data_IF_240972652755
#
_entry.id   IF_240972652755
#
_cell.length_a   1.000
_cell.length_b   1.000
_cell.length_c   1.000
_cell.angle_alpha   90.00
_cell.angle_beta   90.00
_cell.angle_gamma   90.00
#
_symmetry.space_group_name_H-M   'P 1'
#
loop_
_entity.id
_entity.type
_entity.pdbx_description
1 polymer ?
#
# COMPACT_ATOMS: atom_id res chain seq x y z
N UNK A 1 -2.63 3.61 7.27
CA UNK A 1 -1.83 4.70 7.96
C UNK A 1 -0.39 4.32 7.02
N UNK A 2 0.03 5.11 6.37
CA UNK A 2 1.61 4.82 5.77
C UNK A 2 2.74 5.74 6.34
N UNK A 3 3.40 4.83 7.81
CA UNK A 3 4.38 5.42 8.33
C UNK A 3 5.49 5.52 7.58
N UNK A 4 6.40 6.08 7.56
CA UNK A 4 7.79 6.86 7.11
C UNK A 4 8.72 5.23 6.91
N UNK A 5 9.36 5.05 5.87
CA UNK A 5 10.08 3.85 5.91
C UNK A 5 8.82 2.74 5.56
N UNK A 6 7.59 2.83 5.27
CA UNK A 6 6.86 1.86 4.30
C UNK A 6 7.35 1.60 2.82
N UNK A 7 7.33 -0.06 2.58
CA UNK A 7 7.63 0.10 0.80
C UNK A 7 6.79 0.11 0.08
N UNK A 8 6.53 0.67 -0.97
CA UNK A 8 5.48 0.55 -2.20
C UNK A 8 5.71 0.29 -3.52
N UNK A 9 4.64 -0.74 -3.69
CA UNK A 9 4.87 -0.63 -5.49
C UNK A 9 4.24 0.21 -6.13
N UNK A 10 4.13 1.04 -7.10
CA UNK A 10 3.34 1.73 -7.87
C UNK A 10 2.87 0.14 -9.46
N UNK A 11 1.29 0.43 -9.20
CA UNK A 11 0.55 -0.22 -9.79
C UNK A 11 0.36 -0.10 -11.55
N UNK A 12 0.19 1.31 -11.23
CA UNK A 12 -0.16 2.40 -12.98
C UNK A 12 0.85 3.35 -12.85
N UNK A 13 1.28 3.53 -13.79
CA UNK A 13 1.95 4.79 -14.30
C UNK A 13 1.10 6.29 -14.21
N UNK A 14 1.95 7.22 -13.57
CA UNK A 14 1.39 8.50 -13.42
C UNK A 14 1.24 9.17 -14.76
N UNK A 15 0.23 10.23 -15.00
CA UNK A 15 0.02 10.62 -16.05
C UNK A 15 0.16 12.12 -15.94
N UNK A 16 1.91 12.59 -15.45
CA UNK A 16 2.35 13.30 -15.15
C UNK A 16 3.54 13.65 -16.06
N UNK A 17 3.90 15.05 -16.22
CA UNK A 17 5.07 15.38 -16.62
C UNK A 17 6.30 14.84 -15.96
N UNK A 18 6.50 14.75 -14.51
CA UNK A 18 7.53 13.69 -13.82
C UNK A 18 6.84 12.61 -13.13
N UNK A 19 5.75 12.73 -13.76
CA UNK A 19 5.03 10.83 -13.56
C UNK A 19 6.15 9.56 -13.39
N UNK A 20 5.68 8.95 -12.23
CA UNK A 20 6.61 7.32 -12.12
C UNK A 20 5.84 6.29 -12.83
N UNK A 21 6.45 5.67 -13.55
CA UNK A 21 5.91 4.11 -13.95
C UNK A 21 5.94 3.17 -13.50
N UNK A 22 4.75 2.22 -14.06
CA UNK A 22 4.45 1.67 -13.52
C UNK A 22 5.55 -0.22 -13.04
N UNK A 23 5.57 -0.59 -11.86
CA UNK A 23 6.44 -1.54 -11.35
C UNK A 23 7.33 -0.48 -10.40
N UNK A 24 7.70 0.55 -10.45
CA UNK A 24 8.31 1.73 -9.97
C UNK A 24 8.17 1.00 -8.34
N UNK A 25 9.14 1.01 -7.33
CA UNK A 25 9.40 0.49 -6.11
C UNK A 25 9.67 1.92 -4.92
N UNK A 26 9.21 2.16 -3.99
CA UNK A 26 9.55 3.66 -3.55
C UNK A 26 9.19 3.01 -1.80
N UNK A 27 10.09 4.39 -1.16
CA UNK A 27 10.12 4.39 0.67
C UNK A 27 9.22 5.35 0.26
N UNK A 28 7.79 5.52 1.73
CA UNK A 28 7.41 6.36 2.18
C UNK A 28 8.70 7.48 3.42
N UNK A 29 8.65 8.85 2.83
CA UNK A 29 9.34 10.06 3.72
C UNK A 29 8.18 10.06 4.78
N UNK A 30 7.23 10.68 4.15
CA UNK A 30 6.19 11.24 5.26
C UNK A 30 4.90 11.27 4.61
N UNK A 31 3.65 11.55 5.54
CA UNK A 31 2.78 11.71 5.09
C UNK A 31 2.30 13.19 5.01
N UNK A 32 1.92 14.09 4.95
CA UNK A 32 1.53 15.03 5.04
C UNK A 32 -0.02 15.44 5.22
N UNK A 33 -0.25 16.72 6.16
CA UNK A 33 -1.35 17.02 6.98
C UNK A 33 -2.69 16.97 5.69
N UNK A 34 -2.74 17.23 4.66
CA UNK A 34 -3.40 17.06 3.82
C UNK A 34 -4.01 15.38 3.17
N UNK A 35 -2.97 14.68 3.49
CA UNK A 35 -3.00 13.13 3.67
C UNK A 35 -2.27 12.57 2.00
N UNK A 36 -0.96 13.47 1.46
CA UNK A 36 -0.22 13.03 0.37
C UNK A 36 0.73 12.21 0.76
N UNK A 37 0.87 11.30 0.24
CA UNK A 37 2.30 9.98 0.92
C UNK A 37 3.04 10.40 -0.14
N UNK A 38 4.11 11.39 0.75
CA UNK A 38 5.62 11.84 0.17
C UNK A 38 6.60 10.59 0.30
N UNK A 39 7.37 10.65 -1.47
CA UNK A 39 7.70 9.13 -1.83
C UNK A 39 9.42 9.44 -2.03
N UNK A 40 10.36 8.25 -1.66
CA UNK A 40 11.55 8.32 -2.50
C UNK A 40 11.47 6.83 -3.24
N UNK A 41 11.21 7.20 -4.86
CA UNK A 41 11.43 6.30 -5.54
C UNK A 41 12.68 5.85 -6.08
N UNK A 42 13.10 4.65 -5.97
CA UNK A 42 14.02 3.93 -6.37
C UNK A 42 15.11 4.77 -7.42
N UNK A 43 13.82 4.73 -8.34
CA UNK A 43 14.76 5.66 -9.93
C UNK A 43 14.63 7.02 -9.44
N UNK A 44 14.86 7.62 -8.57
CA UNK A 44 15.31 9.17 -7.84
C UNK A 44 14.20 10.35 -7.97
N UNK A 45 13.15 9.72 -8.53
CA UNK A 45 11.69 10.46 -8.89
C UNK A 45 11.17 10.73 -7.31
N UNK A 46 10.48 11.92 -7.16
CA UNK A 46 9.77 12.53 -5.66
C UNK A 46 8.51 12.29 -5.54
N UNK A 47 7.40 12.00 -6.85
CA UNK A 47 6.19 12.06 -6.49
C UNK A 47 5.29 11.76 -5.87
N UNK A 48 4.80 12.33 -4.85
CA UNK A 48 3.66 11.61 -4.18
C UNK A 48 2.56 10.54 -4.25
N UNK A 49 2.30 10.16 -3.70
CA UNK A 49 0.91 9.10 -3.94
C UNK A 49 -0.55 10.08 -3.01
N UNK A 50 -1.39 9.98 -3.66
CA UNK A 50 -2.74 10.06 -3.24
C UNK A 50 -3.21 8.91 -3.35
N UNK A 51 -4.12 8.10 -1.73
CA UNK A 51 -4.66 6.73 -1.60
C UNK A 51 -6.12 6.50 -2.43
N UNK A 52 -6.76 7.95 -2.85
CA UNK A 52 -8.07 7.46 -3.36
C UNK A 52 -7.52 7.81 -5.47
N UNK A 53 -6.40 8.08 -5.54
CA UNK A 53 -6.17 8.46 -7.39
C UNK A 53 -5.00 7.62 -7.29
N UNK A 54 -4.16 7.21 -6.93
CA UNK A 54 -2.76 6.54 -7.59
C UNK A 54 -3.27 4.68 -6.69
N UNK A 55 -2.91 4.09 -7.86
CA UNK A 55 -3.10 2.77 -7.65
C UNK A 55 -1.50 1.66 -7.32
N UNK A 56 -1.42 1.62 -6.12
CA UNK A 56 -0.25 1.15 -5.29
C UNK A 56 -0.18 -0.35 -4.67
N UNK A 57 0.14 -1.10 -4.00
CA UNK A 57 0.55 -2.01 -3.53
C UNK A 57 1.84 -1.71 -1.96
N UNK A 58 1.61 -1.96 -0.95
CA UNK A 58 2.27 -2.32 0.18
C UNK A 58 3.22 -3.09 0.02
N UNK A 59 4.72 -3.52 0.08
CA UNK A 59 5.35 -4.45 0.05
C UNK A 59 5.84 -4.30 1.55
N UNK A 60 5.91 -3.64 2.41
CA UNK A 60 6.41 -4.04 3.58
C UNK A 60 5.91 -2.94 4.39
N UNK A 61 6.13 -3.05 5.83
CA UNK A 61 5.62 -1.83 7.09
C UNK A 61 7.40 -1.66 7.63
N UNK A 62 7.64 -1.06 8.21
CA UNK A 62 8.79 -0.78 9.12
C UNK A 62 8.49 -1.52 10.36
N UNK A 63 8.98 -2.16 10.90
CA UNK A 63 8.50 -3.01 12.67
C UNK A 63 7.93 -2.64 13.40
N UNK A 64 8.69 -1.17 14.08
CA UNK A 64 7.65 -0.81 15.01
C UNK A 64 6.41 -0.52 15.37
N UNK A 65 5.60 -0.90 14.13
CA UNK A 65 4.33 -1.08 14.01
C UNK A 65 3.21 -2.19 14.05
N UNK A 66 3.66 -3.37 14.47
CA UNK A 66 3.00 -4.25 14.68
C UNK A 66 2.74 -4.38 16.32
N UNK A 67 1.55 -4.00 15.86
CA UNK A 67 0.23 -4.05 17.22
C UNK A 67 -0.93 -3.80 16.39
N UNK A 68 -1.53 -4.84 16.19
CA UNK A 68 -3.02 -4.46 15.91
C UNK A 68 -3.61 -4.04 14.55
N UNK A 69 -3.09 -5.03 13.30
CA UNK A 69 -3.96 -5.05 11.90
C UNK A 69 -3.94 -6.27 11.79
N UNK A 70 -3.94 -7.63 11.99
CA UNK A 70 -4.25 -8.63 11.47
C UNK A 70 -5.05 -9.36 12.32
N UNK A 71 -6.06 -9.10 12.21
CA UNK A 71 -7.47 -9.45 12.06
C UNK A 71 -9.03 -9.14 11.38
N UNK A 72 -8.39 -9.01 10.19
CA UNK A 72 -9.92 -9.08 9.11
C UNK A 72 -9.41 -9.85 7.85
N UNK A 73 -9.40 -11.37 7.80
CA UNK A 73 -9.22 -11.65 6.51
C UNK A 73 -8.66 -12.80 6.44
N UNK A 74 -9.39 -14.29 7.87
CA UNK A 74 -9.25 -15.72 7.68
C UNK A 74 -10.95 -15.71 8.93
N UNK A 75 -11.49 -16.91 8.06
CA UNK A 75 -12.59 -17.40 8.69
C UNK A 75 -13.75 -16.87 8.08
N UNK A 76 -14.48 -18.04 7.39
CA UNK A 76 -14.73 -19.30 7.60
C UNK A 76 -15.11 -19.86 6.37
N UNK A 77 -14.69 -20.41 5.64
CA UNK A 77 -15.83 -21.90 4.79
C UNK A 77 -16.31 -22.72 6.07
N UNK A 78 -17.79 -23.16 5.75
CA UNK A 78 -18.49 -24.27 6.19
C UNK A 78 -19.73 -24.61 5.29
N UNK A 79 -19.25 -25.39 4.70
CA UNK A 79 -19.58 -26.91 5.10
C UNK A 79 -21.02 -27.37 5.82
N UNK A 80 -21.92 -27.79 4.52
CA UNK A 80 -23.21 -28.31 4.60
C UNK A 80 -22.77 -29.54 4.28
N UNK A 81 -22.39 -30.86 4.92
CA UNK A 81 -23.14 -31.79 4.90
C UNK A 81 -23.75 -32.31 5.56
N UNK A 82 -24.86 -33.16 4.92
CA UNK A 82 -25.60 -34.54 5.69
C UNK A 82 -26.81 -34.08 6.18
N UNK A 83 -28.23 -33.64 5.99
CA UNK A 83 -29.68 -34.51 6.60
C UNK A 83 -30.12 -35.83 6.11
N UNK A 84 -30.02 -36.70 5.56
CA UNK A 84 -30.98 -37.86 5.67
C UNK A 84 -31.67 -37.82 6.85
N UNK A 85 -32.93 -38.04 6.76
CA UNK A 85 -34.11 -38.78 7.27
C UNK A 85 -35.01 -39.15 5.85
#
# INVERSE_FOLDING_TARGET
>A
MYPAGTRIELLSTMDDQQGVEKGTKGTVILVDDIGTIHMKWDNGRGLGLIPEEDNFKVLSRPQEEIKESEEHSKEQSHGMGGMSL
#
